data_IF_569811491262
#
_entry.id   IF_569811491262
#
_cell.length_a   1.000
_cell.length_b   1.000
_cell.length_c   1.000
_cell.angle_alpha   90.00
_cell.angle_beta   90.00
_cell.angle_gamma   90.00
#
_symmetry.space_group_name_H-M   'P 1'
#
loop_
_entity.id
_entity.type
_entity.pdbx_description
1 polymer ?
#
# COMPACT_ATOMS: atom_id res chain seq x y z
N UNK A 1 -11.99 -5.72 22.06
CA UNK A 1 -13.40 -6.57 22.47
C UNK A 1 -12.48 -7.52 23.53
N UNK A 2 -12.98 -7.86 24.68
CA UNK A 2 -12.30 -9.05 25.38
C UNK A 2 -13.70 -9.50 25.82
N UNK A 3 -13.82 -11.23 25.63
CA UNK A 3 -14.82 -12.13 26.06
C UNK A 3 -13.97 -13.27 27.19
N UNK A 4 -14.47 -13.40 28.47
CA UNK A 4 -14.17 -14.87 29.32
C UNK A 4 -15.23 -16.00 29.02
N UNK A 5 -14.36 -16.94 28.84
CA UNK A 5 -15.27 -18.42 29.37
C UNK A 5 -14.82 -18.94 30.04
N UNK A 6 -16.19 -19.17 31.18
CA UNK A 6 -15.88 -19.68 32.03
C UNK A 6 -15.65 -21.33 31.49
N UNK A 7 -14.79 -22.27 32.32
CA UNK A 7 -14.75 -23.41 31.67
C UNK A 7 -15.20 -24.51 33.27
N UNK A 8 -14.56 -23.73 34.18
CA UNK A 8 -15.33 -24.21 35.87
C UNK A 8 -15.20 -22.89 36.16
N UNK A 9 -15.98 -23.37 37.99
CA UNK A 9 -15.46 -22.29 38.76
C UNK A 9 -14.49 -21.37 39.30
N UNK A 10 -12.75 -22.55 38.81
CA UNK A 10 -12.15 -21.93 39.32
C UNK A 10 -11.11 -21.29 37.76
N UNK A 11 -11.28 -21.95 36.80
CA UNK A 11 -10.84 -21.78 35.48
C UNK A 11 -11.26 -20.84 34.34
N UNK A 12 -10.44 -20.07 33.88
CA UNK A 12 -11.32 -19.65 32.59
C UNK A 12 -10.09 -19.23 31.43
N UNK A 13 -10.93 -18.77 30.59
CA UNK A 13 -10.34 -18.54 28.97
C UNK A 13 -10.82 -16.69 28.79
N UNK A 14 -9.97 -16.04 28.61
CA UNK A 14 -10.08 -14.74 28.17
C UNK A 14 -9.60 -15.02 26.53
N UNK A 15 -10.61 -13.94 25.95
CA UNK A 15 -10.44 -13.97 24.70
C UNK A 15 -10.24 -12.77 24.27
N UNK A 16 -9.27 -11.75 23.16
CA UNK A 16 -9.21 -10.20 23.11
C UNK A 16 -9.32 -10.38 21.47
N UNK A 17 -9.86 -9.56 20.91
CA UNK A 17 -9.93 -8.49 19.68
C UNK A 17 -9.44 -7.27 19.84
N UNK A 18 -8.37 -7.12 18.61
CA UNK A 18 -8.28 -5.63 18.90
C UNK A 18 -7.85 -5.78 17.70
N UNK A 19 -8.34 -4.07 16.76
CA UNK A 19 -8.79 -3.91 15.43
C UNK A 19 -8.39 -2.45 15.27
N UNK A 20 -7.14 -2.35 14.35
CA UNK A 20 -6.53 -0.92 14.35
C UNK A 20 -6.50 -0.91 12.84
N UNK A 21 -6.63 0.46 12.85
CA UNK A 21 -7.15 1.23 11.48
C UNK A 21 -8.12 0.77 10.32
N UNK A 22 -8.81 0.16 11.06
CA UNK A 22 -10.23 -0.96 10.09
C UNK A 22 -11.05 0.01 9.16
N UNK A 23 -11.37 1.30 10.09
CA UNK A 23 -12.50 2.11 9.37
C UNK A 23 -11.62 3.15 8.98
N UNK A 24 -10.24 3.28 8.65
CA UNK A 24 -9.56 4.45 8.04
C UNK A 24 -9.46 4.32 6.76
N UNK A 25 -9.27 5.35 5.81
CA UNK A 25 -9.38 5.50 4.49
C UNK A 25 -7.99 5.02 4.06
N UNK A 26 -7.97 4.39 2.98
CA UNK A 26 -6.14 3.82 2.72
C UNK A 26 -5.87 5.07 2.07
N UNK A 27 -4.80 5.52 2.16
CA UNK A 27 -3.93 6.15 1.74
C UNK A 27 -2.94 5.79 0.99
N UNK A 28 -3.36 5.86 -0.26
CA UNK A 28 -2.23 5.91 -1.49
C UNK A 28 -0.75 6.36 -1.58
N UNK A 29 0.34 5.53 -1.62
CA UNK A 29 1.81 6.26 -2.05
C UNK A 29 1.69 6.40 -3.61
N UNK A 30 2.95 7.55 -3.82
CA UNK A 30 3.01 8.02 -5.11
C UNK A 30 3.67 7.28 -6.12
N UNK A 31 3.13 7.36 -7.04
CA UNK A 31 3.40 6.05 -8.06
C UNK A 31 4.74 6.43 -8.44
N UNK A 32 6.09 5.26 -8.23
CA UNK A 32 7.46 5.16 -8.58
C UNK A 32 8.06 4.59 -7.12
N UNK A 33 7.78 5.24 -6.47
CA UNK A 33 8.37 5.51 -5.06
C UNK A 33 10.05 5.14 -4.88
N UNK A 34 10.34 5.96 -5.92
CA UNK A 34 11.94 6.50 -6.13
C UNK A 34 12.48 7.90 -4.84
N UNK A 35 13.21 7.42 -4.73
CA UNK A 35 14.12 7.55 -3.30
C UNK A 35 14.02 9.92 -3.48
N UNK A 36 14.64 9.93 -5.15
CA UNK A 36 14.70 11.25 -5.48
C UNK A 36 13.10 12.01 -5.80
N UNK A 37 12.30 11.19 -6.03
CA UNK A 37 11.13 12.22 -5.90
C UNK A 37 10.20 12.10 -7.80
N UNK A 38 9.07 11.42 -7.65
CA UNK A 38 8.47 11.11 -8.72
C UNK A 38 8.54 11.96 -10.10
N UNK A 39 9.40 11.93 -11.02
CA UNK A 39 8.60 12.33 -12.44
C UNK A 39 7.99 11.55 -12.89
N UNK A 40 6.19 12.20 -12.80
CA UNK A 40 5.00 11.48 -13.54
C UNK A 40 5.10 11.00 -14.72
N UNK A 41 6.08 11.60 -15.70
CA UNK A 41 6.60 11.54 -16.84
C UNK A 41 7.95 11.52 -16.78
N UNK A 42 8.86 10.43 -17.71
CA UNK A 42 10.06 10.59 -18.06
C UNK A 42 10.33 10.99 -19.04
N UNK A 43 11.14 12.19 -18.89
CA UNK A 43 11.38 13.37 -20.67
C UNK A 43 12.86 12.53 -21.11
N UNK A 44 12.73 12.03 -22.38
CA UNK A 44 13.97 11.31 -23.14
C UNK A 44 13.95 12.38 -24.39
N UNK A 45 15.28 13.01 -24.07
CA UNK A 45 16.02 13.63 -25.12
C UNK A 45 16.48 12.46 -26.09
N UNK A 46 16.47 12.79 -27.27
CA UNK A 46 17.00 11.68 -28.39
C UNK A 46 16.33 10.34 -28.94
N UNK A 47 14.88 10.31 -28.82
CA UNK A 47 13.90 9.29 -28.79
C UNK A 47 14.29 8.98 -29.77
N UNK A 48 14.55 6.78 -29.53
CA UNK A 48 14.13 5.83 -30.89
C UNK A 48 12.84 5.56 -31.66
N UNK A 49 12.63 5.37 -32.51
CA UNK A 49 11.34 4.85 -33.12
C UNK A 49 10.44 3.66 -31.82
N UNK A 50 11.51 2.94 -31.45
CA UNK A 50 11.21 1.92 -30.83
C UNK A 50 11.25 2.27 -29.22
N UNK A 51 11.59 3.58 -28.77
CA UNK A 51 10.99 3.84 -27.65
C UNK A 51 9.66 3.89 -27.13
N UNK A 52 9.29 3.62 -25.85
CA UNK A 52 7.68 3.70 -25.63
C UNK A 52 7.33 4.87 -25.38
N UNK A 53 7.64 5.60 -26.34
CA UNK A 53 7.20 7.02 -26.09
C UNK A 53 5.00 7.65 -26.20
N UNK A 54 4.46 8.19 -25.12
CA UNK A 54 3.28 7.95 -25.43
C UNK A 54 3.14 9.11 -26.91
N UNK A 55 1.77 8.47 -27.80
CA UNK A 55 1.03 9.09 -28.84
C UNK A 55 1.26 10.57 -28.99
N UNK A 56 1.52 11.31 -29.63
CA UNK A 56 1.27 12.91 -29.81
C UNK A 56 2.61 13.77 -28.91
N UNK A 57 3.14 12.63 -28.21
CA UNK A 57 4.24 13.84 -27.51
C UNK A 57 5.89 13.65 -28.34
N UNK A 58 5.85 12.55 -29.46
CA UNK A 58 7.40 12.56 -30.35
C UNK A 58 7.05 13.76 -30.83
N UNK A 59 8.26 14.23 -30.90
CA UNK A 59 9.39 15.44 -31.22
C UNK A 59 10.38 14.55 -31.86
N UNK A 60 10.77 15.68 -32.95
CA UNK A 60 11.80 14.77 -33.58
C UNK A 60 13.98 14.70 -33.01
N UNK A 61 13.33 15.19 -31.42
CA UNK A 61 14.12 15.36 -30.55
C UNK A 61 14.12 14.94 -29.26
N UNK A 62 12.88 14.71 -28.76
CA UNK A 62 12.50 14.39 -27.81
C UNK A 62 10.89 13.60 -27.30
N UNK A 63 10.41 13.05 -26.36
CA UNK A 63 9.35 12.13 -26.30
C UNK A 63 9.19 12.01 -24.97
N UNK A 64 7.98 12.28 -23.79
CA UNK A 64 7.40 11.73 -22.80
C UNK A 64 7.13 10.36 -23.04
N UNK A 65 7.43 9.62 -22.04
CA UNK A 65 6.92 8.22 -21.39
C UNK A 65 6.33 8.03 -20.74
N UNK A 66 5.40 7.19 -20.25
CA UNK A 66 4.91 7.00 -18.91
C UNK A 66 6.14 6.02 -17.75
N UNK A 67 6.49 5.99 -16.62
CA UNK A 67 6.81 5.46 -15.47
C UNK A 67 6.13 4.21 -15.45
N UNK A 68 6.87 3.12 -15.76
CA UNK A 68 6.12 1.91 -15.38
C UNK A 68 5.55 2.09 -13.76
N UNK A 69 4.36 1.59 -13.89
CA UNK A 69 3.19 2.10 -13.11
C UNK A 69 2.42 3.10 -12.57
N UNK A 70 2.58 3.70 -14.30
CA UNK A 70 0.97 4.84 -13.76
C UNK A 70 -0.02 3.75 -13.59
N UNK A 71 -0.98 4.80 -13.09
CA UNK A 71 -2.22 3.53 -12.71
C UNK A 71 -2.50 3.01 -12.20
N UNK A 72 -1.33 2.21 -11.53
CA UNK A 72 -1.65 1.73 -10.47
C UNK A 72 -1.36 1.59 -9.05
N UNK A 73 -2.09 1.18 -7.96
CA UNK A 73 -1.47 0.97 -6.52
C UNK A 73 -0.67 0.38 -6.15
N UNK A 74 0.85 0.84 -6.10
CA UNK A 74 1.51 -0.07 -5.37
C UNK A 74 1.76 -0.19 -3.99
N UNK A 75 1.44 0.36 -3.02
CA UNK A 75 1.44 0.39 -1.95
C UNK A 75 0.65 1.68 -0.99
N UNK A 76 0.32 1.32 -0.39
CA UNK A 76 -0.85 2.31 0.83
C UNK A 76 1.26 3.06 1.54
N UNK A 77 0.84 4.37 2.28
CA UNK A 77 1.41 4.74 2.73
C UNK A 77 1.07 4.59 4.58
N UNK A 78 2.02 4.45 5.30
CA UNK A 78 1.19 4.47 6.74
C UNK A 78 1.19 3.67 7.39
N UNK A 79 0.02 3.41 8.55
CA UNK A 79 0.30 1.87 9.48
C UNK A 79 -1.13 1.32 8.81
N UNK A 80 -1.01 0.24 8.57
CA UNK A 80 -1.66 -1.29 7.98
C UNK A 80 -3.01 -1.69 8.93
N UNK A 81 -3.85 -1.57 7.86
CA UNK A 81 -4.81 -2.56 8.88
C UNK A 81 -5.17 -4.05 9.38
N UNK A 82 -4.88 -4.03 10.69
CA UNK A 82 -4.22 -5.29 11.72
C UNK A 82 -6.01 -5.71 12.48
N UNK A 83 -5.57 -6.84 12.79
CA UNK A 83 -6.81 -7.72 13.42
C UNK A 83 -5.73 -8.63 14.39
N UNK A 84 -5.95 -8.08 15.64
CA UNK A 84 -5.21 -8.92 16.71
C UNK A 84 -5.58 -9.60 17.41
N UNK A 85 -5.14 -10.62 17.52
CA UNK A 85 -6.16 -11.41 18.45
C UNK A 85 -5.18 -12.92 19.64
N UNK A 86 -5.56 -12.63 21.21
CA UNK A 86 -4.80 -12.79 22.10
C UNK A 86 -6.14 -13.63 22.59
N UNK A 87 -4.82 -14.96 23.36
CA UNK A 87 -5.94 -16.14 24.12
C UNK A 87 -4.90 -16.21 25.54
N UNK A 88 -5.77 -15.91 27.17
CA UNK A 88 -5.12 -16.17 28.29
C UNK A 88 -6.19 -17.12 28.38
N UNK A 89 -5.32 -17.78 29.14
CA UNK A 89 -5.62 -18.88 30.04
C UNK A 89 -5.53 -18.38 31.54
N UNK A 90 -6.85 -18.71 32.41
CA UNK A 90 -6.74 -17.75 33.93
C UNK A 90 -6.89 -19.31 34.55
N UNK A 91 -6.52 -19.67 36.22
CA UNK A 91 -6.43 -20.64 36.98
C UNK A 91 -6.75 -20.05 38.21
#
# INVERSE_FOLDING_TARGET
>A
IVKNFRIDEKRSLQFRTEIFNIFNRANFDVPGNAEDGEQIFNFITSPKSTDPCIAGTKTAASCYTLPSGVGQIFRTVGDSREIQFALKFIF
#
